data_IF_909821439416
#
_entry.id   IF_909821439416
#
_cell.length_a   1.000
_cell.length_b   1.000
_cell.length_c   1.000
_cell.angle_alpha   90.00
_cell.angle_beta   90.00
_cell.angle_gamma   90.00
#
_symmetry.space_group_name_H-M   'P 1'
#
loop_
_entity.id
_entity.type
_entity.pdbx_description
1 polymer ?
#
# COMPACT_ATOMS: atom_id res chain seq x y z
N UNK A 1 -7.21 -11.73 -0.11
CA UNK A 1 -6.56 -10.81 -1.18
C UNK A 1 -8.08 -10.36 -2.48
N UNK A 2 -8.08 -9.09 -2.16
CA UNK A 2 -8.72 -8.64 -3.32
C UNK A 2 -8.38 -8.10 -4.81
N UNK A 3 -8.90 -8.42 -5.56
CA UNK A 3 -8.65 -8.13 -7.04
C UNK A 3 -7.26 -6.96 -7.05
N UNK A 4 -7.86 -5.74 -6.48
CA UNK A 4 -7.48 -4.22 -6.43
C UNK A 4 -6.25 -4.50 -5.74
N UNK A 5 -5.66 -5.44 -4.63
CA UNK A 5 -4.52 -5.32 -4.38
C UNK A 5 -3.72 -5.77 -4.85
N UNK A 6 -3.52 -6.96 -6.27
CA UNK A 6 -2.61 -7.40 -7.05
C UNK A 6 -2.44 -6.19 -8.29
N UNK A 7 -3.39 -5.42 -8.59
CA UNK A 7 -3.11 -4.70 -9.71
C UNK A 7 -2.16 -3.19 -9.10
N UNK A 8 -2.62 -3.17 -7.80
CA UNK A 8 -1.68 -1.83 -7.03
C UNK A 8 -0.55 -2.53 -6.97
N UNK A 9 -0.10 -3.75 -6.78
CA UNK A 9 1.40 -3.99 -6.59
C UNK A 9 1.91 -4.41 -7.40
N UNK A 10 1.43 -5.22 -8.77
CA UNK A 10 1.89 -4.74 -10.29
C UNK A 10 2.71 -3.71 -10.74
N UNK A 11 1.88 -2.69 -10.76
CA UNK A 11 1.84 -1.18 -11.38
C UNK A 11 3.38 -0.56 -10.58
N UNK A 12 3.41 -0.84 -9.23
CA UNK A 12 4.37 -0.59 -8.51
C UNK A 12 5.42 -1.11 -8.31
N UNK A 13 5.32 -2.95 -8.52
CA UNK A 13 6.98 -3.60 -9.15
C UNK A 13 7.36 -3.71 -10.41
N UNK A 14 7.13 -1.99 -11.23
CA UNK A 14 7.86 -1.88 -12.81
C UNK A 14 9.19 -0.83 -12.19
N UNK A 15 10.62 -0.85 -11.99
CA UNK A 15 11.59 -0.90 -11.13
C UNK A 15 11.71 0.90 -11.04
N UNK A 16 11.36 1.81 -12.43
CA UNK A 16 11.11 2.92 -12.78
C UNK A 16 10.43 3.69 -11.87
N UNK A 17 8.66 2.92 -11.37
CA UNK A 17 7.89 3.46 -10.72
C UNK A 17 8.46 3.36 -9.18
N UNK A 18 9.09 2.46 -8.94
CA UNK A 18 9.61 1.77 -7.97
C UNK A 18 10.34 2.82 -7.60
N UNK A 19 11.81 3.07 -8.11
CA UNK A 19 12.77 4.12 -7.81
C UNK A 19 12.50 5.36 -7.81
N UNK A 20 11.09 5.49 -8.52
CA UNK A 20 10.99 7.20 -8.33
C UNK A 20 9.58 7.35 -6.87
N UNK A 21 9.24 5.96 -6.38
CA UNK A 21 8.49 6.64 -5.43
C UNK A 21 9.33 6.44 -4.12
N UNK A 22 10.33 5.93 -3.90
CA UNK A 22 11.19 5.63 -3.15
C UNK A 22 11.97 6.89 -2.60
N UNK A 23 12.59 7.60 -3.72
CA UNK A 23 13.38 8.57 -4.80
C UNK A 23 12.59 9.49 -3.79
N UNK A 24 11.57 9.51 -4.13
CA UNK A 24 10.27 10.48 -4.34
C UNK A 24 9.75 11.00 -2.00
N UNK A 25 9.47 9.59 -2.03
CA UNK A 25 9.42 9.75 -0.53
C UNK A 25 10.27 9.93 0.33
N UNK A 26 11.20 8.95 -0.01
CA UNK A 26 12.57 8.74 1.29
C UNK A 26 13.53 9.50 1.29
N UNK A 27 13.61 9.76 -0.43
CA UNK A 27 14.93 11.00 -0.42
C UNK A 27 14.51 12.42 -1.10
N UNK A 28 13.44 12.48 -0.62
CA UNK A 28 12.75 14.06 -1.02
C UNK A 28 12.98 14.48 -2.49
N UNK A 29 12.73 13.53 -3.25
CA UNK A 29 13.19 13.44 -5.15
C UNK A 29 14.64 13.88 -5.22
N UNK A 30 15.48 13.45 -4.20
CA UNK A 30 17.08 13.25 -5.05
C UNK A 30 16.71 11.72 -5.16
N UNK A 31 17.41 11.91 -6.51
CA UNK A 31 17.97 10.03 -7.30
C UNK A 31 19.01 9.34 -6.82
N UNK A 32 18.58 9.09 -5.58
CA UNK A 32 19.32 7.61 -4.90
C UNK A 32 19.53 6.36 -5.36
N UNK A 33 18.04 5.82 -6.37
CA UNK A 33 17.92 4.85 -6.44
C UNK A 33 17.67 4.97 -7.94
N UNK A 34 18.64 4.20 -8.47
CA UNK A 34 18.72 3.98 -9.90
C UNK A 34 17.46 2.27 -10.12
N UNK A 35 16.94 2.79 -11.27
CA UNK A 35 15.85 1.61 -11.57
C UNK A 35 16.40 0.70 -12.21
N UNK A 36 18.00 0.70 -12.92
CA UNK A 36 18.53 -0.60 -13.19
C UNK A 36 19.30 -1.39 -12.49
N UNK A 37 19.25 -1.06 -10.98
CA UNK A 37 19.91 -1.41 -10.18
C UNK A 37 18.83 -1.91 -9.46
N UNK A 38 17.47 -2.09 -9.72
CA UNK A 38 16.58 -2.93 -8.74
C UNK A 38 16.59 -4.27 -9.78
N UNK A 39 15.94 -5.36 -8.58
CA UNK A 39 16.21 -6.62 -9.40
C UNK A 39 14.67 -7.28 -8.23
N UNK A 40 13.85 -7.61 -9.01
CA UNK A 40 12.65 -7.70 -7.78
C UNK A 40 12.83 -9.22 -7.12
N UNK A 41 12.68 -9.22 -5.72
CA UNK A 41 13.32 -10.46 -5.15
C UNK A 41 12.28 -11.91 -5.36
N UNK A 42 12.61 -12.85 -5.57
CA UNK A 42 12.42 -13.81 -5.98
C UNK A 42 11.22 -14.47 -4.69
N UNK A 43 10.23 -14.00 -4.75
CA UNK A 43 9.16 -14.92 -4.31
C UNK A 43 9.11 -16.18 -4.21
N UNK A 44 9.94 -16.69 -4.78
CA UNK A 44 9.40 -18.53 -4.90
C UNK A 44 10.99 -19.18 -4.45
N UNK A 45 10.78 -19.65 -3.39
CA UNK A 45 11.44 -20.83 -3.07
C UNK A 45 11.27 -21.37 -1.57
N UNK A 46 10.49 -21.44 -0.73
CA UNK A 46 10.03 -22.13 0.11
C UNK A 46 8.60 -22.07 0.75
N UNK A 47 8.27 -23.38 0.81
CA UNK A 47 6.87 -23.51 1.27
C UNK A 47 6.90 -23.39 2.82
N UNK A 48 7.44 -23.01 3.20
CA UNK A 48 7.11 -22.84 4.70
C UNK A 48 5.86 -21.56 5.42
N UNK A 49 5.78 -21.83 6.60
CA UNK A 49 4.63 -20.83 7.07
C UNK A 49 5.20 -19.42 7.53
N UNK A 50 6.40 -19.41 7.25
CA UNK A 50 7.04 -17.77 6.92
C UNK A 50 6.77 -17.57 5.73
N UNK A 51 6.53 -17.86 4.89
CA UNK A 51 6.10 -17.65 3.48
C UNK A 51 4.74 -16.78 3.51
N UNK A 52 4.60 -17.79 3.87
CA UNK A 52 2.58 -17.75 3.71
C UNK A 52 2.63 -16.20 4.92
N UNK A 53 3.11 -16.13 5.62
CA UNK A 53 3.05 -14.66 6.75
C UNK A 53 3.45 -13.53 5.49
N UNK A 54 4.36 -13.94 4.62
CA UNK A 54 5.10 -12.48 4.05
C UNK A 54 3.91 -12.24 2.41
N UNK A 55 3.56 -13.38 2.18
CA UNK A 55 2.40 -14.04 1.06
C UNK A 55 1.43 -12.60 0.95
N UNK A 56 0.59 -12.52 2.51
CA UNK A 56 -0.32 -11.91 3.61
C UNK A 56 0.07 -10.40 3.50
N UNK A 57 1.13 -10.02 3.01
CA UNK A 57 1.13 -8.87 3.48
C UNK A 57 0.85 -8.21 2.19
N UNK A 58 0.90 -8.29 1.26
CA UNK A 58 0.65 -7.46 -0.07
C UNK A 58 2.05 -6.56 -0.51
N UNK A 59 3.16 -6.89 -0.24
CA UNK A 59 4.44 -6.57 -0.08
C UNK A 59 5.16 -6.74 -1.63
N UNK A 60 5.88 -5.57 -2.06
CA UNK A 60 6.51 -5.45 -3.09
C UNK A 60 8.14 -5.74 -2.56
N UNK A 61 8.71 -6.50 -2.98
CA UNK A 61 10.46 -6.53 -2.47
C UNK A 61 11.40 -6.73 -3.41
N UNK A 62 11.93 -5.63 -3.38
CA UNK A 62 12.98 -5.32 -4.81
C UNK A 62 14.75 -5.48 -3.72
N UNK A 63 15.55 -6.10 -4.65
CA UNK A 63 17.04 -6.23 -4.09
C UNK A 63 17.58 -5.32 -5.18
N UNK A 64 18.40 -4.14 -4.55
CA UNK A 64 19.00 -2.93 -5.25
C UNK A 64 20.62 -3.79 -5.10
N UNK A 65 20.99 -4.14 -6.21
CA UNK A 65 22.06 -4.58 -6.78
C UNK A 65 23.24 -3.84 -7.69
N UNK A 66 23.93 -3.45 -6.96
CA UNK A 66 25.31 -2.73 -8.09
C UNK A 66 26.82 -3.24 -8.15
N UNK A 67 26.94 -3.02 -9.77
CA UNK A 67 28.09 -4.01 -10.26
C UNK A 67 28.11 -5.77 -9.47
N UNK A 68 27.04 -6.43 -9.45
CA UNK A 68 26.41 -7.87 -8.89
C UNK A 68 26.87 -8.13 -7.69
N UNK A 69 26.77 -6.66 -6.38
CA UNK A 69 26.52 -7.21 -5.70
C UNK A 69 25.42 -6.67 -4.82
N UNK A 70 25.05 -6.73 -3.84
CA UNK A 70 23.11 -6.50 -3.38
C UNK A 70 24.17 -5.27 -1.96
N UNK A 71 23.18 -4.43 -2.27
CA UNK A 71 23.58 -3.34 -1.44
C UNK A 71 22.28 -2.68 -0.61
N UNK A 72 20.99 -3.60 -0.60
CA UNK A 72 19.79 -3.42 0.37
C UNK A 72 18.62 -4.10 -0.40
N UNK A 73 17.82 -3.86 0.48
CA UNK A 73 16.96 -4.85 0.34
C UNK A 73 15.52 -3.52 0.61
N UNK A 74 14.85 -3.21 -0.27
CA UNK A 74 13.71 -2.51 -0.81
C UNK A 74 12.23 -2.85 -0.04
N UNK A 75 11.26 -2.70 0.82
CA UNK A 75 9.80 -3.27 0.55
C UNK A 75 9.13 -1.98 0.47
N UNK A 76 7.71 -2.49 -0.09
CA UNK A 76 6.72 -1.45 -0.29
C UNK A 76 5.47 -1.63 0.26
N UNK A 77 4.65 -1.45 1.09
CA UNK A 77 4.12 -2.48 1.73
C UNK A 77 2.68 -1.40 1.92
N UNK A 78 1.68 -1.89 1.13
CA UNK A 78 0.61 -1.40 0.48
C UNK A 78 -0.44 -1.34 1.58
N UNK A 79 -1.24 -0.43 2.03
CA UNK A 79 -2.13 -0.59 3.13
C UNK A 79 -3.47 0.54 2.99
N UNK A 80 -4.83 -0.10 2.47
CA UNK A 80 -5.68 0.39 2.70
C UNK A 80 -6.90 0.94 3.85
N UNK A 81 -6.56 0.09 4.65
CA UNK A 81 -6.93 0.29 6.11
C UNK A 81 -6.02 0.24 7.12
N UNK A 82 -6.49 0.93 8.20
CA UNK A 82 -5.42 1.21 9.36
C UNK A 82 -5.37 -0.03 10.26
N UNK A 83 -4.19 -0.59 10.10
CA UNK A 83 -3.33 -1.29 10.95
C UNK A 83 -2.96 -0.70 12.46
N UNK A 84 -3.30 -0.83 13.00
CA UNK A 84 -2.66 -0.73 15.13
C UNK A 84 -1.51 -1.23 14.75
N UNK A 85 -1.44 -2.30 14.86
CA UNK A 85 0.25 -3.25 14.74
C UNK A 85 1.00 -2.91 13.73
N UNK A 86 1.24 -2.05 12.47
CA UNK A 86 1.78 -1.75 11.74
C UNK A 86 3.16 -1.48 12.33
N UNK A 87 3.66 -1.05 13.01
CA UNK A 87 5.42 -0.87 12.89
C UNK A 87 5.58 -2.08 13.98
N UNK A 88 4.64 -3.23 14.57
CA UNK A 88 5.56 -4.27 15.30
C UNK A 88 5.32 -5.53 13.95
N UNK A 89 4.29 -5.15 12.92
CA UNK A 89 4.15 -6.17 11.77
C UNK A 89 5.78 -6.09 11.00
N UNK A 90 5.72 -4.50 10.43
CA UNK A 90 7.06 -4.22 9.72
C UNK A 90 8.44 -4.45 10.15
N UNK A 91 8.50 -4.28 11.70
CA UNK A 91 9.30 -4.60 12.29
C UNK A 91 10.10 -6.41 11.69
N UNK A 92 8.63 -6.88 12.36
CA UNK A 92 8.90 -8.81 12.16
C UNK A 92 9.42 -8.87 11.16
N UNK A 93 8.64 -8.26 9.67
CA UNK A 93 9.03 -8.46 8.32
C UNK A 93 10.59 -8.42 7.90
N UNK A 94 10.83 -6.90 8.21
CA UNK A 94 12.21 -6.72 8.33
C UNK A 94 13.39 -8.14 8.74
N UNK A 95 13.03 -8.24 9.77
CA UNK A 95 13.50 -9.37 10.96
C UNK A 95 13.77 -10.62 10.61
N UNK A 96 12.45 -10.68 9.51
CA UNK A 96 12.65 -12.31 8.63
C UNK A 96 13.47 -11.89 7.25
N UNK A 97 13.28 -10.96 6.75
CA UNK A 97 14.47 -10.83 5.67
C UNK A 97 15.98 -10.76 6.13
N UNK A 98 16.07 -10.27 6.97
CA UNK A 98 17.35 -10.30 7.77
C UNK A 98 17.59 -12.03 8.06
N UNK A 99 16.74 -12.49 8.89
CA UNK A 99 17.01 -13.97 9.24
C UNK A 99 17.60 -15.03 7.70
N UNK A 100 16.67 -14.62 6.52
CA UNK A 100 16.79 -15.01 5.34
C UNK A 100 18.39 -14.41 4.76
N UNK A 101 18.66 -13.55 4.90
CA UNK A 101 20.42 -13.13 4.55
C UNK A 101 21.25 -13.92 5.38
N UNK A 102 20.86 -14.29 6.94
CA UNK A 102 21.85 -15.13 7.98
C UNK A 102 21.50 -16.68 7.06
N UNK A 103 20.86 -16.70 6.80
CA UNK A 103 20.24 -18.67 6.10
C UNK A 103 21.25 -18.33 4.69
N UNK A 104 21.05 -17.62 4.16
CA UNK A 104 22.27 -17.79 2.67
C UNK A 104 23.38 -17.60 2.78
N UNK A 105 24.19 -16.78 4.03
CA UNK A 105 25.16 -16.44 4.18
C UNK A 105 25.85 -18.09 4.79
N UNK A 106 25.26 -18.82 5.60
CA UNK A 106 25.11 -19.93 6.55
C UNK A 106 25.18 -20.88 5.24
N UNK A 107 24.27 -21.30 4.13
CA UNK A 107 24.84 -22.17 3.18
C UNK A 107 25.81 -21.79 2.10
N UNK A 108 26.36 -20.76 1.90
CA UNK A 108 27.91 -20.77 1.18
C UNK A 108 28.93 -21.34 1.65
N UNK A 109 29.30 -22.62 2.92
CA UNK A 109 29.91 -23.34 2.65
C UNK A 109 31.35 -23.00 2.87
N UNK A 110 31.79 -21.89 3.31
CA UNK A 110 33.48 -21.03 4.15
C UNK A 110 34.65 -22.06 4.51
N UNK A 111 35.33 -22.12 4.21
CA UNK A 111 36.54 -22.39 5.46
C UNK A 111 36.54 -21.42 6.69
N UNK A 112 36.40 -21.83 7.92
CA UNK A 112 36.34 -20.67 8.98
C UNK A 112 37.60 -20.48 9.40
N UNK A 113 37.62 -19.33 9.99
CA UNK A 113 38.98 -19.08 10.03
C UNK A 113 39.81 -19.58 11.93
N UNK A 114 38.09 -19.81 12.66
CA UNK A 114 38.49 -20.38 14.06
C UNK A 114 36.84 -20.76 14.55
N UNK A 115 36.82 -21.45 15.94
CA UNK A 115 35.42 -21.67 16.51
C UNK A 115 34.09 -20.44 16.55
N UNK A 116 34.58 -19.33 16.67
CA UNK A 116 33.60 -18.92 16.72
C UNK A 116 32.46 -18.49 15.26
N UNK A 117 33.13 -18.47 14.30
CA UNK A 117 33.11 -18.76 12.83
C UNK A 117 32.48 -20.21 12.32
N UNK A 118 33.00 -21.42 12.82
CA UNK A 118 32.43 -22.23 13.18
C UNK A 118 31.91 -22.78 12.95
N UNK A 119 31.55 -22.74 14.68
CA UNK A 119 30.01 -22.46 15.41
C UNK A 119 28.57 -21.30 15.03
N UNK A 120 29.11 -20.65 14.54
CA UNK A 120 28.03 -19.62 14.18
C UNK A 120 27.60 -19.62 12.38
N UNK A 121 28.58 -20.31 12.01
CA UNK A 121 28.39 -20.17 10.41
C UNK A 121 28.63 -19.18 9.40
N UNK A 122 29.18 -18.30 10.12
CA UNK A 122 29.35 -16.62 9.88
C UNK A 122 30.66 -16.44 10.06
N UNK A 123 31.20 -15.88 9.24
CA UNK A 123 32.89 -15.12 8.70
C UNK A 123 32.58 -13.90 9.78
N UNK A 124 33.88 -13.56 10.29
CA UNK A 124 33.85 -12.18 10.97
C UNK A 124 33.50 -10.68 10.19
N UNK A 125 33.86 -10.84 8.87
CA UNK A 125 33.60 -10.17 7.74
C UNK A 125 32.40 -10.17 6.89
N UNK A 126 31.75 -11.19 7.47
CA UNK A 126 30.26 -11.46 6.70
C UNK A 126 29.51 -10.35 6.87
N UNK A 127 28.69 -9.55 6.24
CA UNK A 127 27.84 -8.28 6.51
C UNK A 127 26.83 -8.74 5.85
N UNK A 128 25.56 -8.62 6.60
CA UNK A 128 24.33 -8.13 6.34
C UNK A 128 23.74 -6.28 5.22
N UNK A 129 22.92 -6.76 4.34
CA UNK A 129 22.67 -5.61 3.76
C UNK A 129 21.16 -4.70 4.99
N UNK A 130 21.15 -3.70 4.60
CA UNK A 130 20.35 -3.06 5.04
C UNK A 130 19.06 -3.71 4.80
N UNK A 131 17.61 -3.21 5.20
CA UNK A 131 16.76 -3.68 4.64
C UNK A 131 15.89 -2.73 5.19
N UNK A 132 14.83 -2.15 4.03
CA UNK A 132 14.10 -0.77 4.49
C UNK A 132 12.86 -1.26 3.92
N UNK A 133 11.53 -0.97 4.99
CA UNK A 133 9.92 -0.91 4.14
C UNK A 133 9.39 0.36 4.24
N UNK A 134 8.62 0.80 3.32
CA UNK A 134 7.88 2.18 2.91
C UNK A 134 6.50 1.59 3.10
N UNK A 135 5.87 2.01 4.27
CA UNK A 135 4.28 1.69 4.50
C UNK A 135 3.58 2.84 3.52
N UNK A 136 3.15 2.53 2.71
CA UNK A 136 2.15 3.39 1.44
C UNK A 136 0.47 3.25 2.30
N UNK A 137 0.11 4.47 2.64
CA UNK A 137 -1.66 4.41 2.84
C UNK A 137 -2.75 5.08 2.06
N UNK A 138 -3.23 4.35 1.71
CA UNK A 138 -4.13 5.03 0.42
C UNK A 138 -5.68 5.08 0.98
N UNK A 139 -5.75 4.55 1.74
CA UNK A 139 -6.82 4.89 2.47
C UNK A 139 -8.08 6.01 2.43
N UNK A 140 -8.92 5.41 2.59
CA UNK A 140 -10.17 7.27 2.59
C UNK A 140 -10.29 8.02 4.72
N UNK A 141 -9.48 6.84 5.45
CA UNK A 141 -9.96 7.30 6.85
C UNK A 141 -8.48 7.75 7.09
N UNK A 142 -8.64 9.22 8.37
CA UNK A 142 -7.55 9.56 8.35
C UNK A 142 -6.46 8.54 8.84
N UNK A 143 -5.58 8.47 8.65
CA UNK A 143 -4.42 7.72 9.57
C UNK A 143 -4.51 8.06 11.27
N UNK A 144 -4.65 7.14 11.87
CA UNK A 144 -4.62 7.24 13.22
C UNK A 144 -4.33 6.06 13.90
N UNK A 145 -3.55 5.16 13.13
CA UNK A 145 -2.53 4.56 13.68
C UNK A 145 -1.06 4.39 14.38
N UNK A 146 -0.35 3.76 14.90
CA UNK A 146 1.02 4.45 15.37
C UNK A 146 1.88 4.26 14.14
N UNK A 147 2.82 5.26 14.22
CA UNK A 147 3.94 5.32 13.24
C UNK A 147 5.69 5.18 13.46
N UNK A 148 5.15 4.55 14.89
CA UNK A 148 6.89 4.17 15.90
C UNK A 148 6.14 2.84 16.74
N UNK A 149 7.28 2.04 16.95
CA UNK A 149 7.24 0.59 17.61
C UNK A 149 6.84 1.38 19.26
N UNK A 150 7.58 2.67 19.73
CA UNK A 150 7.09 3.00 21.26
C UNK A 150 5.75 3.49 21.01
N UNK A 151 4.86 3.92 20.25
CA UNK A 151 3.78 4.63 19.96
C UNK A 151 2.67 3.08 20.09
N UNK A 152 2.87 1.91 20.22
CA UNK A 152 1.88 0.80 20.78
C UNK A 152 2.93 0.12 21.67
N UNK A 153 3.86 0.57 22.74
CA UNK A 153 4.24 -0.07 23.72
C UNK A 153 3.41 0.69 24.95
N UNK A 154 3.16 -0.13 26.20
CA UNK A 154 3.03 0.56 27.17
C UNK A 154 4.11 0.35 27.91
N UNK A 155 4.52 1.48 28.48
CA UNK A 155 5.82 1.50 29.13
C UNK A 155 5.50 1.61 30.52
N UNK A 156 3.79 1.99 30.83
CA UNK A 156 3.69 1.83 32.56
C UNK A 156 3.09 3.22 32.76
N UNK A 157 2.75 3.44 33.75
CA UNK A 157 2.43 4.79 34.52
C UNK A 157 3.26 5.48 35.39
N UNK A 158 4.35 4.36 36.07
CA UNK A 158 5.89 5.13 36.34
C UNK A 158 6.69 6.58 35.45
N UNK A 159 6.50 7.72 35.53
CA UNK A 159 7.18 8.28 34.50
C UNK A 159 8.56 7.74 34.81
N UNK A 160 9.44 7.75 36.02
CA UNK A 160 10.98 7.21 35.97
C UNK A 160 11.03 5.93 34.94
N UNK A 161 10.47 4.81 35.50
CA UNK A 161 10.25 3.20 35.17
C UNK A 161 10.13 3.69 33.71
N UNK A 162 9.19 4.57 32.84
CA UNK A 162 8.91 4.44 31.60
C UNK A 162 10.54 5.07 30.52
N UNK A 163 10.82 6.28 31.30
CA UNK A 163 11.66 6.71 30.15
C UNK A 163 13.17 5.98 30.53
N UNK A 164 13.31 5.27 31.49
CA UNK A 164 14.20 4.21 31.26
C UNK A 164 14.01 2.97 30.41
N UNK A 165 12.65 2.79 30.56
CA UNK A 165 12.15 1.54 29.64
C UNK A 165 12.37 2.28 28.19
N UNK A 166 11.88 3.36 28.00
CA UNK A 166 12.37 3.42 26.51
C UNK A 166 13.23 3.76 25.96
N UNK A 167 14.93 4.26 26.67
CA UNK A 167 16.27 4.07 26.38
C UNK A 167 16.72 2.55 26.26
N UNK A 168 16.01 1.62 26.59
CA UNK A 168 16.19 0.34 26.84
C UNK A 168 16.03 -0.73 25.42
N UNK A 169 14.52 -0.10 25.01
CA UNK A 169 13.89 -0.53 24.39
C UNK A 169 14.43 0.63 22.87
N UNK A 170 14.78 -0.57 21.56
CA UNK A 170 15.12 -0.17 20.40
C UNK A 170 14.08 1.24 19.65
N UNK A 171 13.60 2.12 19.12
CA UNK A 171 12.88 2.66 18.35
C UNK A 171 12.61 2.00 16.86
N UNK A 172 11.77 1.96 16.38
CA UNK A 172 11.31 1.40 15.11
C UNK A 172 10.80 1.99 14.46
N UNK A 173 11.20 3.32 13.53
CA UNK A 173 10.04 4.59 13.41
C UNK A 173 9.32 3.84 11.75
N UNK A 174 8.62 4.19 11.65
CA UNK A 174 8.01 3.43 10.20
C UNK A 174 8.54 4.70 9.28
N UNK A 175 8.84 3.98 7.76
CA UNK A 175 8.83 5.20 6.64
C UNK A 175 7.60 5.01 6.10
N UNK A 176 6.72 6.11 6.27
CA UNK A 176 5.68 6.56 6.00
C UNK A 176 4.82 7.39 5.03
N UNK A 177 3.82 7.10 4.20
CA UNK A 177 3.32 7.72 3.08
C UNK A 177 2.31 7.66 3.04
N UNK A 178 1.35 8.74 4.04
CA UNK A 178 0.17 8.73 3.58
C UNK A 178 -0.39 9.96 2.36
N UNK A 179 -1.00 9.36 1.23
CA UNK A 179 -1.10 10.02 0.07
C UNK A 179 -2.57 11.06 0.40
N UNK A 180 -3.38 10.50 1.52
CA UNK A 180 -4.32 11.60 2.09
C UNK A 180 -3.23 12.94 2.40
N UNK A 181 -2.23 13.11 3.00
CA UNK A 181 -1.44 14.03 3.72
C UNK A 181 -0.80 15.10 2.66
N UNK A 182 -0.28 14.26 1.58
CA UNK A 182 1.08 14.61 0.85
C UNK A 182 -0.12 15.36 -0.43
N UNK A 183 0.44 16.72 -0.89
CA UNK A 183 -0.31 17.89 -1.46
C UNK A 183 1.08 18.30 -2.30
N UNK A 184 1.86 17.90 -2.48
CA UNK A 184 3.09 18.12 -3.46
C UNK A 184 3.51 16.58 -4.27
N UNK A 185 3.60 16.43 -5.31
CA UNK A 185 4.17 15.26 -5.95
C UNK A 185 5.17 15.52 -6.68
N UNK A 186 5.47 16.77 -6.79
CA UNK A 186 6.63 17.21 -7.83
C UNK A 186 7.95 16.66 -7.25
N UNK A 187 7.98 15.70 -6.65
CA UNK A 187 9.50 15.16 -6.35
C UNK A 187 9.52 13.95 -7.28
N UNK A 188 8.26 13.37 -7.69
CA UNK A 188 8.01 12.40 -8.76
C UNK A 188 8.03 12.31 -9.91
N UNK A 189 8.54 11.69 -11.10
CA UNK A 189 9.21 11.61 -12.38
C UNK A 189 8.38 11.34 -13.53
N UNK A 190 7.91 10.11 -12.50
CA UNK A 190 7.38 9.16 -13.42
C UNK A 190 5.39 9.77 -13.28
N UNK A 191 4.91 8.54 -14.21
CA UNK A 191 3.64 8.40 -13.95
C UNK A 191 2.74 8.55 -12.79
N UNK A 192 3.58 8.31 -11.18
CA UNK A 192 3.08 8.21 -10.44
C UNK A 192 2.79 9.64 -9.99
N UNK A 193 3.59 10.65 -10.25
CA UNK A 193 3.24 12.11 -10.13
C UNK A 193 1.70 12.34 -10.37
N UNK A 194 1.35 11.65 -11.99
CA UNK A 194 -0.35 11.79 -12.19
C UNK A 194 -0.88 11.19 -11.84
N UNK A 195 -0.50 10.07 -11.08
CA UNK A 195 -1.50 9.18 -10.52
C UNK A 195 -1.67 10.24 -9.24
N UNK A 196 -0.67 9.90 -8.41
CA UNK A 196 -1.38 10.58 -6.70
C UNK A 196 -2.04 12.34 -7.01
N UNK A 197 -1.49 12.87 -7.94
CA UNK A 197 -1.90 14.39 -8.18
C UNK A 197 -3.44 13.83 -8.64
N UNK A 198 -4.01 13.18 -9.22
CA UNK A 198 -5.36 12.75 -9.71
C UNK A 198 -6.25 12.19 -8.18
N UNK A 199 -5.18 11.43 -7.38
CA UNK A 199 -5.47 10.73 -6.43
C UNK A 199 -5.91 11.79 -5.66
N UNK A 200 -5.32 12.90 -5.01
CA UNK A 200 -5.48 13.89 -3.60
C UNK A 200 -6.60 14.11 -4.41
N UNK A 201 -7.22 14.93 -5.74
CA UNK A 201 -8.17 15.24 -6.31
C UNK A 201 -9.73 14.51 -6.34
N UNK A 202 -9.09 13.20 -5.96
CA UNK A 202 -10.45 12.48 -6.21
C UNK A 202 -11.72 12.69 -5.00
N UNK A 203 -11.77 14.16 -4.56
CA UNK A 203 -12.79 14.38 -3.41
C UNK A 203 -13.59 15.46 -4.36
N UNK A 204 -12.49 16.41 -5.46
CA UNK A 204 -13.20 17.94 -5.65
C UNK A 204 -13.32 17.36 -7.10
N UNK A 205 -14.46 17.19 -7.66
CA UNK A 205 -14.59 16.69 -9.31
C UNK A 205 -14.22 18.21 -9.95
N UNK A 206 -14.61 19.70 -9.82
CA UNK A 206 -14.15 20.41 -9.91
C UNK A 206 -12.47 20.61 -10.43
N UNK A 207 -11.76 20.25 -8.75
CA UNK A 207 -10.30 20.04 -9.17
C UNK A 207 -9.62 19.02 -9.69
N UNK A 208 -10.28 18.13 -9.75
CA UNK A 208 -10.24 16.92 -10.89
C UNK A 208 -9.93 17.08 -12.09
N UNK A 209 -10.96 17.36 -12.53
CA UNK A 209 -11.87 17.89 -14.20
C UNK A 209 -10.68 18.91 -14.43
N UNK A 210 -10.22 19.73 -13.93
CA UNK A 210 -9.43 21.05 -14.17
C UNK A 210 -8.06 20.75 -14.10
N UNK A 211 -7.37 19.75 -13.67
CA UNK A 211 -6.06 19.10 -13.61
C UNK A 211 -6.14 18.60 -14.62
N UNK A 212 -7.35 17.35 -15.08
CA UNK A 212 -7.24 16.38 -16.56
C UNK A 212 -7.05 17.41 -17.44
N UNK A 213 -7.58 18.35 -17.69
CA UNK A 213 -8.20 19.57 -18.88
C UNK A 213 -6.39 20.35 -18.85
N UNK A 214 -5.92 20.56 -17.86
CA UNK A 214 -4.54 21.45 -17.80
C UNK A 214 -3.62 20.36 -18.26
N UNK A 215 -3.74 19.15 -18.39
CA UNK A 215 -2.35 18.50 -18.06
C UNK A 215 -2.55 17.33 -19.01
N UNK A 216 -1.50 17.26 -20.41
CA UNK A 216 -2.01 16.71 -21.26
C UNK A 216 -1.77 14.88 -21.03
N UNK A 217 -0.66 15.15 -20.16
CA UNK A 217 -0.23 13.62 -19.71
C UNK A 217 -1.38 12.76 -19.27
N UNK A 218 -2.64 13.47 -18.56
CA UNK A 218 -3.57 12.75 -18.32
C UNK A 218 -4.49 12.07 -19.82
N UNK A 219 -4.12 12.86 -20.48
CA UNK A 219 -4.89 12.69 -22.11
C UNK A 219 -3.95 10.95 -22.68
N UNK A 220 -2.97 11.38 -22.46
CA UNK A 220 -1.93 9.97 -23.07
C UNK A 220 -1.40 9.11 -21.61
N UNK A 221 -2.10 8.62 -20.91
CA UNK A 221 -2.05 7.98 -19.57
C UNK A 221 -1.83 6.60 -20.46
N UNK A 222 -0.98 5.65 -20.03
CA UNK A 222 -0.44 4.62 -20.21
C UNK A 222 -1.72 3.51 -19.34
N UNK A 223 -2.13 2.25 -19.92
CA UNK A 223 -3.40 1.42 -19.81
C UNK A 223 -2.96 1.07 -18.26
N UNK A 224 -1.98 0.93 -17.95
CA UNK A 224 -1.47 0.49 -16.46
C UNK A 224 -1.65 1.58 -15.19
N UNK A 225 -1.27 2.88 -15.14
CA UNK A 225 -1.55 3.91 -14.65
C UNK A 225 -3.11 3.97 -14.45
N UNK A 226 -3.92 3.61 -15.79
CA UNK A 226 -5.11 4.33 -15.94
C UNK A 226 -5.64 2.81 -14.70
N UNK A 227 -5.64 1.67 -14.52
CA UNK A 227 -5.71 1.06 -13.77
C UNK A 227 -5.54 1.16 -12.25
N UNK A 228 -4.63 1.80 -12.61
CA UNK A 228 -4.22 1.70 -10.62
C UNK A 228 -4.90 2.82 -10.01
N UNK A 229 -4.93 4.10 -11.12
CA UNK A 229 -6.26 5.54 -10.84
C UNK A 229 -7.17 4.50 -10.43
N UNK A 230 -7.80 3.55 -11.19
CA UNK A 230 -9.33 3.23 -10.98
C UNK A 230 -9.27 2.13 -9.99
N UNK A 231 -8.13 2.06 -9.35
CA UNK A 231 -8.47 0.97 -8.08
C UNK A 231 -8.46 1.99 -6.79
N UNK A 232 -7.42 3.39 -6.87
CA UNK A 232 -6.99 3.93 -6.19
C UNK A 232 -8.44 4.94 -5.67
N UNK A 233 -9.31 5.49 -6.81
CA UNK A 233 -10.86 6.17 -6.54
C UNK A 233 -11.35 4.68 -6.11
N UNK A 234 -11.43 3.75 -6.22
CA UNK A 234 -12.39 3.22 -5.36
C UNK A 234 -13.41 3.14 -6.26
N UNK A 235 -13.70 3.22 -7.72
CA UNK A 235 -15.23 3.27 -8.63
C UNK A 235 -15.37 1.30 -9.36
N UNK A 236 -16.59 1.12 -8.56
CA UNK A 236 -16.96 -0.10 -8.54
C UNK A 236 -17.72 -0.44 -10.41
N UNK A 237 -18.31 0.63 -10.50
CA UNK A 237 -18.96 0.03 -11.70
C UNK A 237 -18.15 0.14 -13.04
N UNK A 238 -16.20 0.40 -13.31
CA UNK A 238 -15.69 0.88 -13.92
C UNK A 238 -14.91 -0.74 -14.14
N UNK A 239 -14.92 -1.49 -13.12
CA UNK A 239 -14.57 -2.52 -13.33
C UNK A 239 -15.05 -3.96 -13.99
N UNK A 240 -16.66 -3.60 -14.82
CA UNK A 240 -17.22 -4.52 -15.73
C UNK A 240 -17.21 -3.78 -17.12
N UNK A 241 -16.74 -2.84 -17.26
CA UNK A 241 -16.94 -2.20 -18.54
C UNK A 241 -15.42 -2.05 -19.61
N UNK A 242 -14.29 -2.54 -19.33
CA UNK A 242 -13.43 -2.92 -20.28
C UNK A 242 -12.47 -4.00 -20.10
N UNK A 243 -13.09 -5.26 -21.02
CA UNK A 243 -11.93 -6.64 -21.16
C UNK A 243 -10.06 -6.09 -20.74
N UNK A 244 -9.45 -6.73 -20.31
CA UNK A 244 -8.24 -7.37 -19.91
C UNK A 244 -7.40 -7.00 -21.30
N UNK A 245 -8.05 -7.66 -22.49
CA UNK A 245 -7.67 -7.49 -23.56
C UNK A 245 -7.39 -6.25 -24.85
N UNK A 246 -7.61 -5.45 -24.43
CA UNK A 246 -7.96 -3.90 -25.26
C UNK A 246 -7.10 -2.71 -24.77
N UNK A 247 -6.08 -3.38 -24.70
CA UNK A 247 -4.76 -2.23 -24.15
C UNK A 247 -4.26 -1.56 -25.31
N UNK A 248 -5.44 -0.20 -25.81
CA UNK A 248 -4.96 0.93 -26.51
C UNK A 248 -4.71 2.25 -26.01
N UNK A 249 -4.24 2.81 -26.14
CA UNK A 249 -4.28 4.47 -25.83
C UNK A 249 -5.41 4.80 -25.87
N UNK A 250 -6.37 5.21 -25.11
CA UNK A 250 -7.85 5.66 -25.19
C UNK A 250 -7.54 7.43 -24.47
N UNK A 251 -8.58 8.15 -25.70
CA UNK A 251 -8.35 9.31 -25.36
C UNK A 251 -9.25 9.44 -24.23
N UNK A 252 -8.56 9.54 -22.99
CA UNK A 252 -9.27 9.83 -21.85
C UNK A 252 -10.19 10.94 -21.27
N UNK A 253 -10.51 11.97 -21.89
CA UNK A 253 -11.60 12.78 -21.49
C UNK A 253 -12.83 12.24 -21.19
N UNK A 254 -13.38 11.33 -22.30
CA UNK A 254 -14.86 11.08 -21.88
C UNK A 254 -14.48 9.85 -20.43
N UNK A 255 -13.55 9.23 -21.07
CA UNK A 255 -13.79 7.93 -19.84
C UNK A 255 -13.66 8.73 -18.06
N UNK A 256 -12.91 10.24 -17.89
CA UNK A 256 -12.89 10.62 -16.63
C UNK A 256 -14.47 10.96 -16.53
N UNK A 257 -15.19 11.23 -17.15
CA UNK A 257 -16.79 11.87 -16.99
C UNK A 257 -17.49 10.60 -16.63
N UNK A 258 -17.42 9.62 -17.29
CA UNK A 258 -17.77 8.19 -16.76
C UNK A 258 -17.14 7.89 -15.21
N UNK A 259 -16.37 7.49 -15.03
CA UNK A 259 -15.54 7.57 -13.35
C UNK A 259 -16.21 8.71 -13.35
N UNK A 260 -16.57 9.98 -12.67
CA UNK A 260 -17.46 10.37 -11.91
C UNK A 260 -19.12 10.49 -12.00
N UNK A 261 -19.15 10.84 -13.26
CA UNK A 261 -20.77 9.98 -13.33
C UNK A 261 -20.80 8.93 -12.36
N UNK A 262 -20.26 7.58 -12.06
CA UNK A 262 -20.35 6.53 -11.70
C UNK A 262 -20.06 6.89 -10.40
N UNK A 263 -19.06 7.14 -9.45
CA UNK A 263 -18.51 7.31 -8.37
C UNK A 263 -19.36 8.48 -7.68
N UNK A 264 -20.06 8.88 -8.45
CA UNK A 264 -21.77 9.89 -8.02
C UNK A 264 -22.47 9.28 -7.67
N UNK A 265 -23.36 8.06 -8.67
CA UNK A 265 -24.28 7.21 -8.51
C UNK A 265 -23.87 6.17 -7.64
N UNK A 266 -22.70 5.84 -6.73
CA UNK A 266 -22.08 4.82 -6.15
C UNK A 266 -22.29 5.55 -4.84
N UNK A 267 -21.76 7.05 -4.58
CA UNK A 267 -22.26 8.13 -3.60
C UNK A 267 -23.13 8.33 -3.31
N UNK A 268 -24.06 8.43 -4.05
CA UNK A 268 -25.87 8.52 -4.00
C UNK A 268 -26.32 7.21 -3.35
N UNK A 269 -25.93 6.25 -4.12
CA UNK A 269 -26.54 5.10 -3.78
C UNK A 269 -26.60 4.59 -2.54
N UNK A 270 -24.96 4.66 -1.84
CA UNK A 270 -24.10 4.60 -0.48
C UNK A 270 -25.42 5.00 0.57
N UNK A 271 -25.35 6.63 0.27
CA UNK A 271 -25.96 7.76 1.45
C UNK A 271 -27.22 7.36 1.46
N UNK A 272 -28.01 6.92 -0.01
CA UNK A 272 -29.51 6.28 0.31
C UNK A 272 -29.89 5.19 1.34
N UNK A 273 -28.43 3.50 0.79
CA UNK A 273 -28.43 2.88 1.81
C UNK A 273 -28.54 3.15 2.86
N UNK A 274 -27.46 3.77 3.67
CA UNK A 274 -27.10 4.43 5.05
C UNK A 274 -28.39 4.95 5.72
N UNK A 275 -29.07 6.14 4.61
CA UNK A 275 -29.83 6.84 5.75
C UNK A 275 -31.10 5.84 5.86
N UNK A 276 -31.19 4.98 4.97
CA UNK A 276 -32.35 3.94 4.58
C UNK A 276 -31.99 2.84 6.35
N UNK A 277 -30.95 2.71 6.54
CA UNK A 277 -30.11 1.84 7.61
C UNK A 277 -30.53 2.54 8.90
N UNK A 278 -30.34 3.59 8.74
CA UNK A 278 -30.78 4.61 9.81
C UNK A 278 -32.23 4.52 10.55
N UNK A 279 -33.07 4.82 9.37
CA UNK A 279 -34.54 4.87 9.75
C UNK A 279 -34.99 3.59 9.83
N UNK A 280 -34.22 2.47 9.47
CA UNK A 280 -34.83 0.91 9.76
C UNK A 280 -34.66 0.33 10.81
N UNK A 281 -33.09 1.24 11.76
CA UNK A 281 -32.60 0.79 12.92
C UNK A 281 -33.25 1.81 14.10
N UNK A 282 -33.95 3.19 13.83
CA UNK A 282 -34.57 3.77 14.38
C UNK A 282 -35.96 3.23 14.98
N UNK A 283 -36.31 2.13 13.99
CA UNK A 283 -37.90 1.87 13.97
C UNK A 283 -38.78 2.98 12.87
N UNK A 284 -38.46 3.65 12.37
CA UNK A 284 -39.30 4.61 11.63
C UNK A 284 -39.55 4.30 10.07
N UNK A 285 -38.94 3.23 10.04
CA UNK A 285 -39.27 2.52 8.45
C UNK A 285 -39.26 1.23 8.71
N UNK A 286 -40.20 0.36 7.38
CA UNK A 286 -39.99 -1.09 7.84
C UNK A 286 -38.68 -1.61 6.82
N UNK A 287 -38.18 -2.64 7.06
CA UNK A 287 -37.19 -3.44 6.27
C UNK A 287 -37.66 -3.55 4.99
N UNK A 288 -39.55 -4.36 4.89
CA UNK A 288 -39.89 -4.16 3.59
C UNK A 288 -39.94 -3.13 2.74
N UNK A 289 -40.29 -2.07 3.59
CA UNK A 289 -40.56 -0.41 2.59
C UNK A 289 -38.85 -0.10 2.49
N UNK A 290 -38.04 -0.25 3.09
CA UNK A 290 -36.35 0.15 2.97
C UNK A 290 -36.42 -0.42 1.88
N UNK A 291 -36.25 -1.83 1.82
CA UNK A 291 -35.96 -2.30 0.81
C UNK A 291 -36.11 -2.30 -0.44
N UNK A 292 -37.29 -2.07 -0.66
CA UNK A 292 -38.54 -1.41 -1.66
C UNK A 292 -37.59 -0.19 -2.58
N UNK A 293 -37.69 0.84 -1.52
CA UNK A 293 -37.07 2.04 -2.06
C UNK A 293 -35.39 1.81 -1.90
N UNK A 294 -34.47 0.96 -1.67
CA UNK A 294 -33.57 0.39 -1.79
C UNK A 294 -33.67 -0.16 -3.70
N UNK A 295 -34.32 -0.60 -4.16
CA UNK A 295 -34.53 -1.64 -5.25
C UNK A 295 -34.01 -2.90 -4.84
N UNK A 296 -33.90 -3.52 -3.92
CA UNK A 296 -33.36 -4.63 -3.56
C UNK A 296 -34.74 -5.33 -2.72
N UNK A 297 -34.33 -6.64 -2.90
CA UNK A 297 -34.65 -8.02 -1.60
C UNK A 297 -35.11 -7.69 -0.26
N UNK A 298 -35.76 -8.06 0.32
CA UNK A 298 -35.74 -7.53 1.59
C UNK A 298 -34.28 -8.32 2.58
N UNK A 299 -33.75 -9.72 1.99
CA UNK A 299 -32.93 -10.43 2.09
C UNK A 299 -31.66 -10.60 1.93
N UNK A 300 -31.49 -9.40 0.88
CA UNK A 300 -30.29 -8.59 0.24
C UNK A 300 -30.01 -7.51 1.15
N UNK A 301 -31.26 -6.71 1.12
CA UNK A 301 -31.12 -4.83 2.06
C UNK A 301 -30.60 -5.77 3.62
N UNK A 302 -30.95 -6.51 3.95
CA UNK A 302 -30.66 -7.26 5.59
C UNK A 302 -29.30 -7.65 5.97
N UNK A 303 -28.80 -8.36 4.60
CA UNK A 303 -27.48 -8.69 4.47
C UNK A 303 -26.14 -7.83 4.72
N UNK A 304 -26.82 -6.43 3.52
CA UNK A 304 -26.31 -5.51 3.67
C UNK A 304 -26.11 -4.52 4.85
N UNK A 305 -27.02 -4.40 5.41
CA UNK A 305 -27.72 -3.35 6.53
C UNK A 305 -26.38 -4.27 7.79
N UNK A 306 -26.60 -5.62 8.02
CA UNK A 306 -25.42 -6.25 8.82
C UNK A 306 -24.35 -6.16 8.63
N UNK A 307 -23.65 -6.27 7.96
CA UNK A 307 -22.55 -5.97 6.82
C UNK A 307 -22.37 -4.28 6.98
N UNK A 308 -22.73 -3.40 7.57
CA UNK A 308 -22.29 -2.17 7.73
C UNK A 308 -22.62 -2.11 9.30
N UNK A 309 -22.75 -2.71 9.63
CA UNK A 309 -22.55 -2.27 11.37
C UNK A 309 -24.25 -2.33 12.22
N UNK A 310 -25.12 -2.41 11.21
CA UNK A 310 -26.97 -1.96 11.80
C UNK A 310 -27.62 -3.71 12.09
#
# INVERSE_FOLDING_TARGET
MGKNDITLKDYLSEPKRYADLLNGSIFQGRQIIDAGELIEADTVQSKSDEQAIMERLNDITMKQTKDGSLFAVWTVANQQYIDYSMPARVMLQDALSYDRQLKELKRQGYDFADSGEFLSRIRQDDHLHPVITLVIYWGEDEWRGAKSLHDILDFGADPVLAQELKQLVPEYPLHFLNLSEVHNYSHSKTELRTLFELYDRRKDKSAFTQYVEEHDECRHMDAETYWALRILVNTTKLKTMIPHSERTEKNMGNVFDEIWEDAREEGLHEGKLTTLYDLVHDGLLSIKDAAARASMTESAFTTEMQKAGY
#
